data_IF_921167262054
#
_entry.id   IF_921167262054
#
_cell.length_a   1.000
_cell.length_b   1.000
_cell.length_c   1.000
_cell.angle_alpha   90.00
_cell.angle_beta   90.00
_cell.angle_gamma   90.00
#
_symmetry.space_group_name_H-M   'P 1'
#
loop_
_entity.id
_entity.type
_entity.pdbx_description
1 polymer ?
#
# COMPACT_ATOMS: atom_id res chain seq x y z
N UNK A 1 5.75 -43.26 13.20
CA UNK A 1 5.35 -43.76 12.14
C UNK A 1 4.73 -42.52 11.24
N UNK A 2 3.92 -41.25 11.56
CA UNK A 2 3.84 -40.22 9.95
C UNK A 2 5.15 -40.24 9.48
N UNK A 3 6.18 -39.61 10.16
CA UNK A 3 7.38 -39.45 9.18
C UNK A 3 7.97 -40.85 8.14
N UNK A 4 7.45 -41.96 8.67
CA UNK A 4 7.85 -43.12 8.06
C UNK A 4 7.26 -43.28 6.76
N UNK A 5 5.73 -42.68 6.88
CA UNK A 5 4.27 -43.03 6.25
C UNK A 5 4.62 -42.06 5.17
N UNK A 6 5.11 -40.45 5.05
CA UNK A 6 5.45 -39.11 4.83
C UNK A 6 6.40 -39.70 3.59
N UNK A 7 7.44 -40.86 4.19
CA UNK A 7 8.69 -40.74 2.93
C UNK A 7 10.05 -39.90 4.17
N UNK A 8 9.90 -39.30 5.16
CA UNK A 8 10.52 -38.38 5.97
C UNK A 8 11.50 -39.15 6.37
N UNK A 9 13.24 -38.92 5.59
CA UNK A 9 14.22 -39.16 6.71
C UNK A 9 14.59 -38.71 7.67
N UNK A 10 14.64 -37.08 7.84
CA UNK A 10 14.78 -35.71 8.99
C UNK A 10 14.30 -36.63 10.11
N UNK A 11 14.90 -36.46 11.31
CA UNK A 11 14.00 -36.73 12.77
C UNK A 11 13.38 -35.92 13.05
N UNK A 12 12.05 -35.93 13.69
CA UNK A 12 11.08 -34.85 14.18
C UNK A 12 11.77 -33.76 15.05
N UNK A 13 12.99 -33.93 15.76
CA UNK A 13 13.91 -32.77 16.43
C UNK A 13 14.27 -32.16 15.34
N UNK A 14 14.52 -32.52 14.33
CA UNK A 14 15.70 -31.98 13.52
C UNK A 14 14.36 -31.09 12.64
N UNK A 15 13.37 -31.50 12.32
CA UNK A 15 12.09 -30.76 11.17
C UNK A 15 11.99 -29.46 12.48
N UNK A 16 11.19 -30.11 14.19
CA UNK A 16 11.65 -29.09 14.73
C UNK A 16 12.60 -27.95 14.89
N UNK A 17 13.05 -28.28 14.47
CA UNK A 17 14.98 -27.00 14.38
C UNK A 17 15.05 -26.12 13.11
N UNK A 18 14.44 -26.61 11.82
CA UNK A 18 14.29 -26.37 10.81
C UNK A 18 13.58 -25.79 10.12
N UNK A 19 12.26 -26.45 10.09
CA UNK A 19 10.84 -26.15 9.12
C UNK A 19 10.03 -26.60 10.32
N UNK A 20 9.38 -25.71 11.09
CA UNK A 20 8.20 -25.17 12.01
C UNK A 20 6.84 -25.88 11.03
N UNK A 21 6.72 -25.14 9.71
CA UNK A 21 5.58 -25.70 8.74
C UNK A 21 5.59 -26.78 8.87
N UNK A 22 6.30 -27.60 8.70
CA UNK A 22 6.47 -29.48 8.48
C UNK A 22 5.99 -29.81 9.41
N UNK A 23 6.63 -29.42 11.01
CA UNK A 23 6.27 -29.74 12.07
C UNK A 23 4.58 -30.06 12.02
N UNK A 24 4.15 -28.52 12.06
CA UNK A 24 2.93 -28.07 12.66
C UNK A 24 1.92 -29.45 11.79
N UNK A 25 2.14 -29.91 10.45
CA UNK A 25 1.74 -31.10 9.63
C UNK A 25 1.82 -31.75 10.24
N UNK A 26 2.82 -32.53 10.53
CA UNK A 26 2.98 -33.23 11.25
C UNK A 26 2.54 -33.74 12.68
N UNK A 27 2.10 -32.59 13.49
CA UNK A 27 1.72 -32.40 14.35
C UNK A 27 -0.14 -32.84 14.08
N UNK A 28 -0.43 -32.11 13.22
CA UNK A 28 -1.79 -32.37 12.79
C UNK A 28 -2.05 -33.31 12.46
N UNK A 29 -1.49 -34.07 11.61
CA UNK A 29 -1.87 -35.48 11.51
C UNK A 29 -1.43 -36.11 12.40
N UNK A 30 -0.75 -36.20 13.55
CA UNK A 30 -0.44 -37.20 14.69
C UNK A 30 -1.66 -36.67 15.66
N UNK A 31 -2.17 -35.54 15.70
CA UNK A 31 -3.43 -35.36 16.68
C UNK A 31 -4.27 -35.80 15.84
N UNK A 32 -4.58 -35.57 14.55
CA UNK A 32 -5.87 -36.59 14.10
C UNK A 32 -6.22 -37.57 14.25
N UNK A 33 -4.84 -38.55 14.52
CA UNK A 33 -4.51 -40.22 14.33
C UNK A 33 -4.88 -40.71 15.84
N UNK A 34 -4.46 -39.72 16.84
CA UNK A 34 -3.90 -40.20 18.12
C UNK A 34 -4.22 -38.97 19.37
N UNK A 35 -5.22 -37.95 19.01
CA UNK A 35 -4.96 -36.70 19.74
C UNK A 35 -5.48 -36.95 20.92
N UNK A 36 -6.76 -38.09 21.39
CA UNK A 36 -6.84 -37.91 22.54
C UNK A 36 -6.23 -38.81 23.69
N UNK A 37 -5.26 -39.41 23.31
CA UNK A 37 -4.56 -40.34 23.80
C UNK A 37 -3.04 -39.33 24.33
N UNK A 38 -2.70 -38.80 23.13
CA UNK A 38 -1.41 -37.81 23.74
C UNK A 38 -2.05 -36.16 24.34
N UNK A 39 -3.20 -36.19 24.39
CA UNK A 39 -3.74 -35.16 25.48
C UNK A 39 -3.76 -35.91 26.79
N UNK A 40 -3.74 -36.70 27.01
CA UNK A 40 -3.89 -37.47 28.27
C UNK A 40 -2.28 -37.89 28.90
N UNK A 41 -1.54 -38.20 27.81
CA UNK A 41 -0.07 -38.02 27.81
C UNK A 41 0.09 -36.66 28.20
N UNK A 42 -0.10 -35.67 27.86
CA UNK A 42 -0.07 -34.25 28.21
C UNK A 42 -0.13 -33.72 29.19
N UNK A 43 -1.49 -34.05 30.11
CA UNK A 43 -1.90 -33.90 31.09
C UNK A 43 -1.05 -34.63 32.31
N UNK A 44 -0.71 -35.89 31.83
CA UNK A 44 -0.17 -36.36 32.84
C UNK A 44 1.97 -36.62 33.22
N UNK A 45 2.31 -35.62 31.62
CA UNK A 45 3.59 -34.86 31.61
C UNK A 45 3.80 -33.29 32.06
N UNK A 46 2.73 -32.92 32.02
CA UNK A 46 2.02 -31.20 32.45
C UNK A 46 2.31 -31.52 34.12
N UNK A 47 1.84 -32.88 34.34
CA UNK A 47 1.59 -33.12 36.13
C UNK A 47 2.80 -34.33 36.40
N UNK A 48 3.64 -34.23 35.69
CA UNK A 48 4.92 -35.02 35.91
C UNK A 48 5.95 -33.86 35.96
N UNK A 49 5.42 -32.69 35.51
CA UNK A 49 6.71 -31.59 35.90
C UNK A 49 7.83 -31.48 34.70
N UNK A 50 7.50 -32.57 33.63
CA UNK A 50 8.20 -32.74 32.43
C UNK A 50 7.91 -31.36 31.31
N UNK A 51 7.78 -30.64 31.63
CA UNK A 51 7.42 -29.47 30.58
C UNK A 51 8.64 -28.51 30.60
N UNK A 52 9.02 -28.36 29.27
CA UNK A 52 10.27 -27.57 29.25
C UNK A 52 10.04 -26.66 28.97
N UNK A 53 11.11 -25.36 29.45
CA UNK A 53 10.69 -23.39 28.86
C UNK A 53 10.22 -23.54 27.51
N UNK A 54 10.98 -24.31 26.93
CA UNK A 54 10.82 -24.28 25.51
C UNK A 54 9.33 -23.70 25.02
N UNK A 55 8.88 -25.83 25.20
CA UNK A 55 7.28 -25.60 25.17
C UNK A 55 6.62 -24.99 25.43
N UNK A 56 6.55 -24.63 26.71
CA UNK A 56 5.78 -22.93 27.34
C UNK A 56 6.18 -22.19 26.49
N UNK A 57 6.98 -21.40 26.35
CA UNK A 57 7.36 -20.44 25.29
C UNK A 57 6.74 -20.52 23.94
N UNK A 58 6.74 -21.45 23.35
CA UNK A 58 5.75 -22.63 21.79
C UNK A 58 4.48 -21.85 22.35
N UNK A 59 3.94 -22.28 23.29
CA UNK A 59 2.47 -22.51 23.86
C UNK A 59 2.03 -20.98 23.88
N UNK A 60 3.18 -20.58 24.84
CA UNK A 60 2.56 -18.95 24.77
C UNK A 60 2.91 -18.18 23.63
N UNK A 61 3.43 -18.51 22.32
CA UNK A 61 3.53 -17.78 21.47
C UNK A 61 2.07 -18.46 20.61
N UNK A 62 2.06 -19.58 20.45
CA UNK A 62 0.52 -19.39 20.40
C UNK A 62 -0.89 -19.15 20.40
N UNK A 63 -0.71 -18.59 21.98
CA UNK A 63 -1.73 -18.43 22.64
C UNK A 63 -1.95 -16.20 22.77
N UNK A 64 -0.29 -16.24 21.90
CA UNK A 64 -0.85 -14.63 21.51
C UNK A 64 -1.01 -14.19 20.40
N UNK A 65 -0.78 -15.73 19.45
CA UNK A 65 -1.45 -15.50 17.99
C UNK A 65 -2.95 -16.15 17.70
N UNK A 66 -3.62 -16.38 18.73
CA UNK A 66 -5.14 -16.82 19.08
C UNK A 66 -5.73 -15.17 19.45
N UNK A 67 -5.41 -15.14 20.84
CA UNK A 67 -5.73 -13.68 21.03
C UNK A 67 -5.85 -12.73 19.85
N UNK A 68 -4.87 -12.27 19.16
CA UNK A 68 -4.26 -11.49 18.19
C UNK A 68 -5.49 -11.90 16.94
N UNK A 69 -6.43 -13.10 16.88
CA UNK A 69 -7.23 -13.41 15.80
C UNK A 69 -8.36 -12.74 16.33
N UNK A 70 -8.27 -13.20 17.76
CA UNK A 70 -10.02 -12.48 18.55
C UNK A 70 -10.09 -11.07 18.26
N UNK A 71 -8.85 -10.69 18.71
CA UNK A 71 -9.06 -9.21 18.29
C UNK A 71 -9.60 -8.28 17.39
N UNK A 72 -8.72 -8.95 16.41
CA UNK A 72 -8.50 -8.68 14.92
C UNK A 72 -10.52 -9.21 14.29
N UNK A 73 -11.02 -10.38 14.91
CA UNK A 73 -12.47 -10.08 14.34
C UNK A 73 -12.97 -8.94 14.92
N UNK A 74 -12.86 -8.92 16.32
CA UNK A 74 -13.65 -7.63 16.86
C UNK A 74 -13.61 -6.50 16.31
N UNK A 75 -12.25 -6.03 15.87
CA UNK A 75 -11.88 -4.70 14.90
C UNK A 75 -12.40 -4.64 13.82
N UNK A 76 -12.22 -5.70 13.31
CA UNK A 76 -12.83 -6.51 11.77
C UNK A 76 -14.85 -5.95 11.69
N UNK A 77 -14.96 -6.27 12.45
CA UNK A 77 -16.87 -6.17 13.18
C UNK A 77 -17.03 -4.81 13.07
N UNK A 78 -15.95 -3.80 13.91
CA UNK A 78 -16.63 -2.57 13.71
C UNK A 78 -15.92 -1.90 11.86
N UNK A 79 -15.11 -2.01 11.84
CA UNK A 79 -14.91 -1.63 10.10
C UNK A 79 -16.31 -2.32 9.43
N UNK A 80 -16.61 -3.56 9.39
CA UNK A 80 -17.95 -3.88 8.69
C UNK A 80 -19.25 -3.58 8.66
N UNK A 81 -19.21 -3.03 10.38
CA UNK A 81 -20.71 -2.14 10.71
C UNK A 81 -20.41 -0.89 10.50
N UNK A 82 -19.40 -0.32 9.63
CA UNK A 82 -19.10 1.38 9.41
C UNK A 82 -19.01 2.20 10.83
N UNK A 83 -18.55 1.49 12.17
CA UNK A 83 -18.52 2.39 13.31
C UNK A 83 -17.06 2.63 12.81
N UNK A 84 -16.13 1.72 12.41
CA UNK A 84 -14.71 2.39 12.04
C UNK A 84 -14.24 2.61 10.44
N UNK A 85 -13.78 4.06 10.47
CA UNK A 85 -13.22 3.89 8.97
C UNK A 85 -12.09 3.39 8.39
N UNK A 86 -11.51 3.37 7.70
CA UNK A 86 -10.73 2.76 7.07
C UNK A 86 -9.55 2.64 7.68
N UNK A 87 -9.20 4.06 7.89
CA UNK A 87 -8.03 4.80 8.93
C UNK A 87 -7.82 4.06 9.88
N UNK A 88 -8.80 4.15 10.87
CA UNK A 88 -8.68 3.72 12.12
C UNK A 88 -8.67 2.20 12.28
N UNK A 89 -9.16 1.71 11.37
CA UNK A 89 -8.94 -0.26 10.86
C UNK A 89 -7.14 0.11 10.80
N UNK A 90 -6.74 0.53 10.09
CA UNK A 90 -5.26 0.27 9.93
C UNK A 90 -4.58 0.82 11.08
N UNK A 91 -4.69 2.05 11.53
CA UNK A 91 -3.64 2.44 12.92
C UNK A 91 -4.04 0.86 13.88
N UNK A 92 -5.22 0.27 14.35
CA UNK A 92 -5.06 -0.22 14.85
C UNK A 92 -4.91 -2.25 14.58
N UNK A 93 -4.55 -2.32 13.43
CA UNK A 93 -3.92 -2.87 12.61
C UNK A 93 -2.19 -3.27 13.15
N UNK A 94 -1.89 -1.60 12.88
CA UNK A 94 -0.56 -1.69 12.80
C UNK A 94 0.21 -1.61 14.83
N UNK A 95 -1.01 -0.97 15.35
CA UNK A 95 -1.08 -0.91 17.05
C UNK A 95 -0.51 -2.91 17.54
N UNK A 96 -1.59 -3.46 16.43
CA UNK A 96 -1.50 -4.64 16.86
C UNK A 96 0.05 -5.65 16.27
N UNK A 97 0.01 -5.41 15.19
CA UNK A 97 1.53 -5.72 15.05
C UNK A 97 2.68 -5.44 15.77
N UNK A 98 2.59 -3.90 16.61
CA UNK A 98 3.64 -3.66 17.33
C UNK A 98 3.74 -4.43 18.65
N UNK A 99 2.29 -4.60 19.17
CA UNK A 99 2.20 -5.38 20.42
C UNK A 99 2.41 -6.86 19.80
N UNK A 100 2.18 -7.47 18.66
CA UNK A 100 2.45 -8.95 18.58
C UNK A 100 4.25 -9.37 18.69
N UNK A 101 5.07 -7.88 17.73
CA UNK A 101 5.94 -8.33 18.12
C UNK A 101 7.14 -8.18 19.28
N UNK A 102 6.36 -6.82 20.27
CA UNK A 102 6.91 -6.48 21.68
C UNK A 102 6.64 -7.97 22.39
N UNK A 103 5.26 -8.49 22.09
CA UNK A 103 5.18 -9.65 22.81
C UNK A 103 5.70 -10.97 22.74
N UNK A 104 6.31 -11.28 21.17
CA UNK A 104 7.17 -12.27 20.74
C UNK A 104 8.45 -11.81 21.31
N UNK A 105 9.41 -10.54 20.89
CA UNK A 105 10.60 -10.52 21.73
C UNK A 105 10.36 -10.90 23.30
N UNK A 106 9.96 -10.54 24.06
CA UNK A 106 9.29 -10.66 25.53
C UNK A 106 9.24 -12.19 26.03
N UNK A 107 8.69 -12.93 24.88
CA UNK A 107 8.65 -14.65 25.51
C UNK A 107 9.94 -15.34 25.13
N UNK A 108 10.33 -14.55 23.67
CA UNK A 108 12.12 -15.20 23.43
C UNK A 108 12.70 -14.51 25.09
N UNK A 109 13.23 -13.87 25.37
CA UNK A 109 13.54 -13.51 26.63
C UNK A 109 13.07 -14.14 28.18
N UNK A 110 11.99 -14.35 27.90
CA UNK A 110 11.60 -14.51 29.38
C UNK A 110 11.85 -15.89 29.64
N UNK A 111 11.28 -16.82 28.30
CA UNK A 111 11.69 -18.28 28.36
C UNK A 111 13.21 -19.14 28.40
N UNK A 112 13.96 -18.20 28.12
CA UNK A 112 15.39 -17.87 27.27
C UNK A 112 15.08 -18.78 26.09
N UNK A 113 14.05 -18.28 25.44
CA UNK A 113 13.96 -19.43 24.30
C UNK A 113 15.66 -19.06 23.18
N UNK A 114 16.90 -19.36 23.86
CA UNK A 114 17.71 -19.65 23.16
C UNK A 114 17.38 -20.28 21.60
N UNK A 115 17.48 -19.18 20.87
CA UNK A 115 18.08 -19.60 19.36
C UNK A 115 19.43 -19.03 19.78
N UNK A 116 20.07 -18.98 20.75
CA UNK A 116 21.44 -18.97 21.51
C UNK A 116 21.40 -20.50 21.46
N UNK A 117 22.67 -20.84 20.44
CA UNK A 117 23.89 -20.73 19.56
C UNK A 117 23.99 -21.16 18.44
N UNK A 118 22.28 -21.36 17.83
CA UNK A 118 22.28 -21.04 15.87
C UNK A 118 21.15 -20.62 15.96
N UNK A 119 21.18 -18.97 15.40
CA UNK A 119 20.44 -18.94 14.17
C UNK A 119 19.64 -20.13 13.56
N UNK A 120 18.80 -19.90 13.32
CA UNK A 120 18.30 -21.50 12.77
C UNK A 120 19.26 -21.87 11.29
N UNK A 121 19.50 -22.64 10.91
CA UNK A 121 20.37 -22.49 10.65
C UNK A 121 20.19 -21.87 9.07
N UNK A 122 21.48 -21.50 8.85
CA UNK A 122 21.57 -20.00 7.57
C UNK A 122 20.69 -20.83 6.53
N UNK A 123 19.82 -20.20 6.33
CA UNK A 123 18.89 -20.59 4.86
C UNK A 123 17.78 -21.67 5.13
N UNK A 124 17.27 -21.87 6.73
CA UNK A 124 16.33 -22.80 6.81
C UNK A 124 15.09 -21.87 6.37
N UNK A 125 13.88 -22.93 6.62
CA UNK A 125 12.67 -21.92 6.77
C UNK A 125 12.19 -21.48 7.91
N UNK A 126 13.04 -21.84 9.20
CA UNK A 126 12.80 -21.10 10.33
C UNK A 126 13.57 -19.48 10.35
N UNK A 127 14.78 -19.79 9.51
CA UNK A 127 15.85 -18.20 9.72
C UNK A 127 15.00 -17.45 9.12
N UNK A 128 13.77 -18.18 7.64
CA UNK A 128 12.93 -17.17 7.07
C UNK A 128 12.43 -16.64 7.41
N UNK A 129 11.58 -17.16 8.51
CA UNK A 129 10.39 -16.85 9.17
C UNK A 129 10.61 -15.76 10.41
N UNK A 130 11.77 -16.23 10.80
CA UNK A 130 12.60 -15.59 12.21
C UNK A 130 12.51 -14.07 11.50
N UNK A 131 13.09 -13.77 10.42
CA UNK A 131 13.30 -12.62 9.14
C UNK A 131 12.34 -11.94 9.20
N UNK A 132 10.96 -12.76 8.87
CA UNK A 132 9.90 -12.26 8.28
C UNK A 132 9.18 -11.29 9.70
N UNK A 133 8.98 -12.03 10.93
CA UNK A 133 8.84 -11.50 11.98
C UNK A 133 9.77 -10.06 13.14
N UNK A 134 11.07 -10.44 12.29
CA UNK A 134 11.75 -9.53 12.89
C UNK A 134 11.59 -7.82 12.17
N UNK A 135 11.07 -8.04 10.99
CA UNK A 135 10.14 -6.97 10.31
C UNK A 135 9.59 -6.16 11.36
N UNK A 136 10.19 -4.91 12.45
CA UNK A 136 9.53 -3.83 13.50
C UNK A 136 8.64 -2.90 12.37
N UNK A 137 7.25 -2.50 12.44
CA UNK A 137 6.63 -1.62 11.42
C UNK A 137 6.91 -0.18 12.41
N UNK A 138 7.55 0.15 13.41
CA UNK A 138 8.47 1.39 13.78
C UNK A 138 9.52 1.42 13.04
N UNK A 139 10.21 1.09 12.25
CA UNK A 139 11.51 1.07 11.56
C UNK A 139 11.28 2.23 10.81
N UNK A 140 12.32 3.11 11.19
CA UNK A 140 12.66 4.42 10.77
C UNK A 140 11.78 4.39 8.85
N UNK A 141 12.41 3.42 8.23
CA UNK A 141 12.77 3.01 6.77
C UNK A 141 11.10 3.08 6.46
N UNK A 142 9.92 2.74 7.48
CA UNK A 142 8.88 2.13 6.74
C UNK A 142 8.13 3.41 7.52
N UNK A 143 8.91 4.81 7.86
CA UNK A 143 7.83 6.03 8.33
C UNK A 143 7.89 6.58 7.50
N UNK A 144 6.15 7.38 6.88
CA UNK A 144 6.65 8.52 5.84
C UNK A 144 6.70 9.95 6.23
N UNK A 145 7.07 10.97 5.53
CA UNK A 145 7.34 12.37 5.94
C UNK A 145 5.94 12.83 6.71
N UNK A 146 4.62 12.31 6.14
CA UNK A 146 3.89 12.71 7.12
C UNK A 146 3.06 12.14 8.65
N UNK A 147 4.37 11.05 8.95
CA UNK A 147 4.21 10.01 10.30
C UNK A 147 3.08 9.11 10.16
N UNK A 148 2.86 8.74 8.57
CA UNK A 148 2.02 7.20 7.94
C UNK A 148 2.97 6.55 8.12
N UNK A 149 2.31 5.20 8.21
CA UNK A 149 3.19 3.73 7.92
C UNK A 149 3.55 3.76 6.43
N UNK A 150 4.47 3.24 5.62
CA UNK A 150 4.90 3.21 4.48
C UNK A 150 4.52 1.61 4.27
N UNK A 151 3.33 1.01 4.30
CA UNK A 151 2.79 -0.55 4.45
C UNK A 151 3.04 -1.20 3.31
N UNK A 152 3.43 -0.55 1.88
CA UNK A 152 4.23 -1.37 1.10
C UNK A 152 5.75 -1.87 1.48
N UNK A 153 6.56 -0.61 1.72
CA UNK A 153 7.71 -1.29 2.20
C UNK A 153 8.14 -2.02 3.43
N UNK A 154 6.93 -1.67 4.15
CA UNK A 154 6.94 -2.71 5.07
C UNK A 154 6.45 -4.69 5.29
N UNK A 155 5.12 -4.47 4.09
CA UNK A 155 5.24 -5.93 3.61
C UNK A 155 6.39 -6.10 2.68
N UNK A 156 7.10 -5.59 1.63
CA UNK A 156 8.04 -6.07 0.87
C UNK A 156 9.29 -6.85 1.87
N UNK A 157 9.21 -5.74 2.78
CA UNK A 157 10.76 -6.28 3.76
C UNK A 157 10.26 -7.69 4.23
N UNK A 158 8.92 -7.71 4.61
CA UNK A 158 8.43 -9.26 4.81
C UNK A 158 8.38 -9.93 3.79
N UNK A 159 8.31 -9.91 2.59
CA UNK A 159 8.10 -10.71 1.34
C UNK A 159 9.55 -11.32 0.89
N UNK A 160 10.54 -10.07 1.47
CA UNK A 160 12.01 -10.41 1.21
C UNK A 160 12.35 -10.95 1.93
N UNK A 161 11.87 -11.41 3.01
CA UNK A 161 12.69 -12.06 4.15
C UNK A 161 12.21 -13.48 3.89
N UNK A 162 11.28 -14.06 2.95
CA UNK A 162 11.15 -15.23 2.56
C UNK A 162 11.41 -15.49 1.04
N UNK A 163 12.37 -14.29 0.17
CA UNK A 163 12.82 -14.64 -1.29
C UNK A 163 13.80 -16.14 -0.86
N UNK A 164 14.65 -16.32 0.01
CA UNK A 164 15.66 -17.24 0.24
C UNK A 164 15.17 -18.50 -0.19
N UNK A 165 14.21 -18.98 0.08
CA UNK A 165 12.92 -20.15 0.49
C UNK A 165 12.80 -20.46 -1.51
N UNK A 166 12.68 -21.89 -1.13
CA UNK A 166 11.92 -22.41 -2.42
C UNK A 166 10.94 -22.19 -2.68
N UNK A 167 10.30 -22.29 -3.60
CA UNK A 167 8.90 -21.28 -4.30
C UNK A 167 7.89 -22.51 -3.75
N UNK A 168 7.88 -24.09 -3.26
CA UNK A 168 7.31 -24.65 -2.82
C UNK A 168 7.00 -24.37 -0.98
N UNK A 169 8.75 -23.89 -0.29
CA UNK A 169 8.43 -23.98 0.75
C UNK A 169 7.76 -22.54 0.89
N UNK A 170 7.92 -21.32 0.37
CA UNK A 170 7.37 -19.99 -0.02
C UNK A 170 5.84 -20.80 0.20
N UNK A 171 5.21 -20.58 -0.76
CA UNK A 171 3.95 -20.91 -0.71
C UNK A 171 3.71 -21.83 0.88
N UNK A 172 3.86 -22.94 1.27
CA UNK A 172 3.61 -23.75 2.55
C UNK A 172 4.24 -23.18 4.04
N UNK A 173 4.90 -21.69 4.16
CA UNK A 173 4.62 -21.08 4.70
C UNK A 173 4.31 -19.80 4.95
N UNK A 174 3.73 -19.38 3.58
CA UNK A 174 2.53 -18.19 3.43
C UNK A 174 1.40 -19.22 4.18
N UNK A 175 0.82 -20.16 3.65
CA UNK A 175 -0.36 -20.57 4.18
C UNK A 175 -0.03 -20.94 6.07
N UNK A 176 0.89 -21.42 6.14
CA UNK A 176 1.16 -21.53 7.33
C UNK A 176 1.10 -20.08 8.25
N UNK A 177 1.82 -18.97 7.87
CA UNK A 177 1.33 -17.79 7.96
C UNK A 177 0.34 -16.85 8.32
N UNK A 178 -0.41 -17.08 7.15
CA UNK A 178 -1.98 -16.64 6.82
C UNK A 178 -2.99 -17.17 7.46
N UNK A 179 -2.54 -18.53 8.49
CA UNK A 179 -4.07 -19.58 8.73
C UNK A 179 -4.43 -18.62 9.54
N UNK A 180 -3.84 -17.23 10.27
CA UNK A 180 -4.65 -16.57 11.42
C UNK A 180 -4.71 -15.24 10.65
N UNK A 181 -4.80 -14.76 9.68
CA UNK A 181 -5.66 -13.79 8.58
C UNK A 181 -7.17 -13.52 8.91
N UNK A 182 -7.43 -12.89 8.82
CA UNK A 182 -8.76 -12.96 9.12
C UNK A 182 -9.29 -12.38 7.33
N UNK A 183 -10.55 -12.94 7.12
CA UNK A 183 -11.26 -12.17 5.63
C UNK A 183 -10.76 -10.85 5.36
N UNK A 184 -11.16 -10.33 6.57
CA UNK A 184 -10.69 -8.71 5.97
C UNK A 184 -9.28 -8.28 6.16
N UNK A 185 -8.62 -8.69 6.85
CA UNK A 185 -7.14 -9.00 6.00
C UNK A 185 -6.52 -9.15 5.22
N UNK A 186 -7.15 -10.07 4.48
CA UNK A 186 -6.91 -10.71 2.96
C UNK A 186 -7.58 -9.71 2.07
N UNK A 187 -8.97 -8.96 3.15
CA UNK A 187 -9.20 -7.90 1.57
C UNK A 187 -8.18 -6.36 1.62
N UNK A 188 -7.55 -6.47 2.66
CA UNK A 188 -6.71 -5.30 3.12
C UNK A 188 -5.79 -5.28 2.04
N UNK A 189 -4.65 -6.58 2.34
CA UNK A 189 -3.93 -6.68 1.24
C UNK A 189 -4.25 -6.72 -0.30
N UNK A 190 -5.43 -7.02 -0.43
CA UNK A 190 -5.93 -6.90 -1.85
C UNK A 190 -6.17 -5.21 -2.30
N UNK A 191 -6.83 -4.69 -1.20
CA UNK A 191 -6.79 -3.15 -1.51
C UNK A 191 -5.39 -2.27 -1.38
N UNK A 192 -4.54 -2.88 -0.67
CA UNK A 192 -3.35 -2.46 -0.69
C UNK A 192 -2.57 -2.64 -2.25
N UNK A 193 -2.51 -3.95 -2.99
CA UNK A 193 -1.68 -4.44 -4.70
C UNK A 193 -3.01 -3.30 -5.19
N UNK A 194 -3.96 -3.05 -5.25
CA UNK A 194 -5.11 -1.88 -6.10
C UNK A 194 -4.27 -0.09 -5.62
N UNK A 195 -3.62 0.04 -4.86
CA UNK A 195 -3.28 1.45 -4.23
C UNK A 195 -1.89 1.70 -4.80
N UNK A 196 -1.23 0.04 -4.40
CA UNK A 196 0.08 0.53 -5.48
C UNK A 196 0.24 0.48 -7.51
N UNK A 197 -1.12 -0.56 -7.81
CA UNK A 197 -1.20 -0.51 -8.73
C UNK A 197 -1.59 0.68 -9.57
N UNK A 198 -2.66 1.46 -8.82
CA UNK A 198 -2.65 2.90 -8.83
C UNK A 198 -1.55 4.21 -9.01
N UNK A 199 -0.57 3.81 -8.49
CA UNK A 199 0.42 4.60 -7.88
C UNK A 199 1.46 4.29 -8.89
N UNK A 200 1.44 2.93 -9.35
CA UNK A 200 2.40 2.82 -10.50
C UNK A 200 2.16 2.73 -11.53
N UNK A 201 0.64 3.09 -12.16
CA UNK A 201 0.06 3.98 -12.60
C UNK A 201 0.19 5.16 -13.32
N UNK A 202 0.81 5.40 -14.46
CA UNK A 202 1.09 6.74 -14.70
C UNK A 202 -0.10 7.77 -14.74
N UNK A 203 -0.26 8.90 -13.54
CA UNK A 203 -1.54 9.46 -13.46
C UNK A 203 -1.70 10.19 -14.83
N UNK A 204 -0.80 10.76 -15.77
CA UNK A 204 -1.14 11.82 -16.79
C UNK A 204 -1.19 10.60 -18.11
N UNK A 205 -2.48 11.04 -18.98
CA UNK A 205 -1.54 10.45 -19.91
C UNK A 205 -0.49 10.87 -21.12
N UNK A 206 0.26 9.93 -21.83
CA UNK A 206 1.07 9.99 -22.88
C UNK A 206 2.79 10.24 -21.69
N UNK A 207 2.60 10.13 -20.15
CA UNK A 207 4.13 10.32 -19.40
C UNK A 207 4.13 9.05 -18.83
N UNK A 208 5.26 8.67 -18.91
CA UNK A 208 5.97 8.23 -17.48
C UNK A 208 5.28 8.32 -16.08
N UNK A 209 5.91 7.22 -15.18
CA UNK A 209 5.50 7.10 -13.58
C UNK A 209 6.49 8.87 -13.56
N UNK A 210 7.60 8.90 -13.59
CA UNK A 210 8.80 9.73 -12.84
C UNK A 210 8.02 10.97 -13.82
N UNK A 211 8.01 11.00 -14.44
CA UNK A 211 7.55 12.09 -15.40
C UNK A 211 6.33 12.53 -15.35
N UNK A 212 5.23 12.03 -15.04
CA UNK A 212 4.28 12.15 -14.26
C UNK A 212 3.89 12.98 -12.60
N UNK A 213 4.61 12.64 -11.97
CA UNK A 213 5.06 12.94 -10.31
C UNK A 213 6.02 14.57 -10.55
N UNK A 214 6.71 14.45 -11.55
CA UNK A 214 7.37 16.11 -11.49
C UNK A 214 6.42 16.50 -12.52
N UNK A 215 5.37 16.49 -13.43
CA UNK A 215 4.23 17.01 -13.73
C UNK A 215 3.35 17.79 -12.32
N UNK A 216 2.69 16.65 -12.06
CA UNK A 216 2.31 16.78 -10.52
C UNK A 216 2.85 17.73 -9.61
N UNK A 217 3.85 17.39 -9.25
CA UNK A 217 4.56 18.50 -8.57
C UNK A 217 4.63 19.83 -8.89
N UNK A 218 4.76 20.29 -10.39
CA UNK A 218 4.83 21.74 -11.27
C UNK A 218 3.39 21.51 -10.85
N UNK A 219 2.30 20.93 -11.17
CA UNK A 219 0.93 21.88 -11.35
C UNK A 219 0.66 22.50 -9.75
N UNK A 220 0.76 21.50 -9.14
CA UNK A 220 0.45 21.11 -7.61
C UNK A 220 0.96 21.73 -6.59
N UNK A 221 2.68 22.40 -6.82
CA UNK A 221 3.20 22.73 -5.85
C UNK A 221 4.28 24.09 -6.32
N UNK A 222 4.87 23.57 -7.45
CA UNK A 222 5.44 25.11 -7.83
C UNK A 222 4.52 26.01 -8.13
N UNK A 223 3.47 25.94 -9.48
CA UNK A 223 2.89 26.89 -10.07
C UNK A 223 1.83 27.91 -8.50
N UNK A 224 1.42 26.76 -8.07
CA UNK A 224 0.60 27.62 -6.51
C UNK A 224 1.81 28.30 -5.99
N UNK A 225 2.27 27.99 -5.61
CA UNK A 225 3.46 28.70 -5.03
C UNK A 225 4.24 30.08 -5.46
N UNK A 226 4.31 29.93 -7.32
CA UNK A 226 4.71 31.20 -7.90
C UNK A 226 2.97 32.24 -8.23
N UNK A 227 2.41 31.55 -8.05
CA UNK A 227 1.14 32.53 -8.22
C UNK A 227 0.78 33.11 -6.75
N UNK A 228 1.26 32.46 -5.58
CA UNK A 228 0.57 33.05 -4.02
C UNK A 228 2.15 34.34 -4.23
N UNK A 229 3.31 33.83 -4.93
CA UNK A 229 4.38 35.07 -4.67
C UNK A 229 3.90 35.98 -6.02
N UNK A 230 3.59 36.02 -6.37
CA UNK A 230 3.26 37.12 -7.48
C UNK A 230 1.94 37.70 -7.23
N UNK A 231 0.63 37.17 -5.97
CA UNK A 231 0.28 37.37 -5.97
C UNK A 231 0.41 39.07 -4.56
N UNK A 232 1.60 38.37 -3.38
CA UNK A 232 2.16 39.22 -2.72
C UNK A 232 2.83 39.78 -3.11
N UNK A 233 3.24 40.28 -4.22
CA UNK A 233 3.60 41.41 -5.21
C UNK A 233 2.70 42.12 -6.33
N UNK A 234 1.42 41.75 -6.05
CA UNK A 234 0.26 42.76 -6.18
C UNK A 234 -0.05 42.23 -8.04
N UNK A 235 0.61 40.91 -8.25
CA UNK A 235 0.74 40.49 -9.55
C UNK A 235 -0.56 39.25 -9.58
N UNK A 236 -1.92 39.57 -9.84
CA UNK A 236 -2.49 38.30 -10.52
C UNK A 236 -2.06 37.67 -11.71
N UNK A 237 -1.30 36.19 -11.37
CA UNK A 237 -0.42 35.43 -12.48
C UNK A 237 -1.52 34.10 -12.86
N UNK A 238 -2.22 34.22 -13.88
CA UNK A 238 -2.98 33.32 -14.61
C UNK A 238 -2.05 32.16 -14.24
N UNK A 239 -2.64 30.88 -13.66
CA UNK A 239 -2.25 29.44 -14.15
C UNK A 239 -1.72 28.79 -15.20
N UNK A 240 -2.08 29.46 -16.87
CA UNK A 240 -1.39 29.25 -17.88
C UNK A 240 0.12 29.67 -17.91
N UNK A 241 -0.07 31.41 -17.39
CA UNK A 241 1.28 31.58 -17.59
C UNK A 241 2.51 31.41 -16.48
N UNK A 242 1.66 30.89 -15.39
CA UNK A 242 2.25 30.52 -14.16
C UNK A 242 3.50 29.25 -14.67
N UNK A 243 2.50 28.37 -15.44
CA UNK A 243 2.82 26.79 -15.85
C UNK A 243 3.89 27.23 -17.09
N UNK A 244 3.70 28.27 -17.89
CA UNK A 244 5.11 28.44 -19.14
C UNK A 244 6.22 28.96 -18.21
N UNK A 245 5.73 29.89 -17.17
CA UNK A 245 7.37 30.64 -16.27
C UNK A 245 8.08 29.06 -16.21
N UNK A 246 7.31 28.30 -15.04
CA UNK A 246 8.03 27.38 -14.48
C UNK A 246 8.82 26.52 -15.56
N UNK A 247 7.84 25.98 -16.95
CA UNK A 247 8.88 25.77 -17.97
C UNK A 247 10.05 26.18 -18.32
N UNK A 248 9.58 27.56 -18.24
CA UNK A 248 11.00 28.51 -18.66
C UNK A 248 12.38 28.00 -17.55
N UNK A 249 12.01 28.03 -16.20
CA UNK A 249 12.86 27.66 -15.60
C UNK A 249 13.85 26.52 -16.08
N UNK A 250 13.27 25.56 -16.50
CA UNK A 250 14.18 24.05 -16.40
C UNK A 250 13.27 22.80 -16.11
N UNK A 251 12.66 22.64 -16.54
CA UNK A 251 11.74 21.19 -16.35
C UNK A 251 12.17 20.38 -17.50
N UNK A 252 12.19 19.02 -17.31
CA UNK A 252 12.48 18.03 -18.32
C UNK A 252 11.78 18.35 -19.65
N UNK A 253 12.24 18.16 -21.21
CA UNK A 253 12.22 18.70 -22.59
C UNK A 253 10.82 18.23 -22.35
N UNK A 254 10.38 16.54 -21.93
CA UNK A 254 9.32 15.87 -22.48
C UNK A 254 8.28 16.18 -21.26
N UNK A 255 8.21 16.68 -20.29
CA UNK A 255 6.91 16.91 -19.05
C UNK A 255 7.04 18.31 -19.85
N UNK A 256 7.99 19.49 -20.12
CA UNK A 256 7.88 20.51 -20.75
C UNK A 256 6.87 20.78 -22.06
N UNK A 257 7.30 19.73 -22.63
CA UNK A 257 6.48 19.89 -24.26
C UNK A 257 4.95 19.05 -23.80
N UNK A 258 4.74 18.26 -22.84
CA UNK A 258 3.92 17.64 -22.52
C UNK A 258 2.73 18.95 -21.97
N UNK A 259 3.54 19.86 -20.68
CA UNK A 259 2.80 21.21 -20.04
C UNK A 259 2.72 22.13 -21.13
N UNK A 260 3.30 22.41 -22.36
CA UNK A 260 3.09 23.61 -23.36
C UNK A 260 1.85 22.74 -24.51
N UNK A 261 1.50 21.40 -24.57
CA UNK A 261 0.70 21.15 -25.83
C UNK A 261 -0.59 20.97 -24.31
N UNK A 262 -0.28 20.77 -23.61
CA UNK A 262 -1.95 20.91 -22.48
C UNK A 262 -2.35 22.00 -22.22
N UNK A 263 -1.30 23.32 -21.59
CA UNK A 263 -1.74 24.59 -21.21
C UNK A 263 -1.32 25.47 -22.04
N UNK A 264 -2.26 25.61 -23.39
CA UNK A 264 -2.02 26.34 -24.36
C UNK A 264 -2.31 27.93 -24.06
N UNK A 265 -1.26 28.71 -24.46
CA UNK A 265 -1.15 30.36 -23.93
C UNK A 265 -2.40 30.35 -24.81
N UNK A 266 -3.61 31.19 -24.23
CA UNK A 266 -4.60 31.90 -24.74
C UNK A 266 -4.00 32.85 -25.66
N UNK A 267 -4.20 32.33 -26.73
CA UNK A 267 -3.63 33.87 -27.66
C UNK A 267 -3.90 35.16 -27.45
N UNK A 268 -3.55 36.33 -27.52
CA UNK A 268 -3.56 37.79 -26.80
C UNK A 268 -5.13 37.85 -27.40
N UNK A 269 -6.04 38.55 -26.62
CA UNK A 269 -7.03 39.08 -27.52
C UNK A 269 -7.00 39.63 -28.62
N UNK A 270 -6.19 40.51 -28.31
CA UNK A 270 -5.54 41.24 -29.75
C UNK A 270 -5.35 40.56 -31.05
N UNK A 271 -4.52 38.90 -30.62
CA UNK A 271 -4.06 38.43 -31.59
C UNK A 271 -5.41 36.95 -32.04
N UNK A 272 -6.52 37.03 -31.10
CA UNK A 272 -7.69 36.24 -31.49
C UNK A 272 -8.44 37.42 -32.53
N UNK A 273 -8.68 38.65 -32.21
CA UNK A 273 -9.57 39.29 -32.96
C UNK A 273 -8.89 39.41 -34.17
N UNK A 274 -7.98 39.80 -34.58
CA UNK A 274 -6.89 39.54 -36.10
C UNK A 274 -7.02 38.27 -36.70
N UNK A 275 -7.25 37.27 -35.84
CA UNK A 275 -7.46 35.63 -36.49
C UNK A 275 -8.96 36.03 -36.79
N UNK A 276 -9.93 36.28 -35.93
CA UNK A 276 -11.43 36.38 -36.41
C UNK A 276 -11.79 37.22 -37.75
N UNK A 277 -11.00 38.75 -37.73
CA UNK A 277 -11.22 39.29 -38.76
C UNK A 277 -10.58 38.64 -39.93
N UNK A 278 -9.24 37.91 -39.84
CA UNK A 278 -8.80 37.41 -40.97
C UNK A 278 -9.42 36.17 -41.97
N UNK A 279 -10.06 35.56 -40.38
CA UNK A 279 -10.99 34.00 -41.11
C UNK A 279 -12.56 34.50 -41.77
N UNK A 280 -12.92 35.59 -41.05
CA UNK A 280 -14.41 36.11 -41.67
C UNK A 280 -13.88 36.61 -43.18
N UNK A 281 -12.95 37.84 -43.33
CA UNK A 281 -13.07 38.03 -44.68
C UNK A 281 -12.38 37.38 -45.54
N UNK A 282 -11.80 35.84 -45.13
CA UNK A 282 -11.82 34.38 -45.83
C UNK A 282 -13.32 33.64 -46.06
N UNK A 283 -14.44 34.84 -45.45
CA UNK A 283 -15.30 33.68 -45.94
C UNK A 283 -15.94 32.54 -44.74
N UNK A 284 -15.18 32.21 -43.94
CA UNK A 284 -15.63 31.21 -42.95
C UNK A 284 -16.35 31.34 -42.21
N UNK A 285 -17.27 30.41 -41.93
CA UNK A 285 -18.67 30.22 -41.14
C UNK A 285 -18.18 30.43 -39.72
N UNK A 286 -18.98 31.70 -38.90
CA UNK A 286 -18.94 32.40 -37.52
C UNK A 286 -18.37 30.85 -36.48
N UNK A 287 -19.33 29.62 -36.56
CA UNK A 287 -19.20 28.43 -35.86
C UNK A 287 -17.99 27.83 -35.88
N UNK A 288 -17.20 27.77 -37.17
CA UNK A 288 -16.05 27.56 -37.61
C UNK A 288 -14.89 28.62 -37.18
N UNK A 289 -15.34 29.58 -36.77
CA UNK A 289 -14.28 30.23 -36.59
C UNK A 289 -14.18 30.54 -34.75
N UNK A 290 -15.28 30.47 -34.08
CA UNK A 290 -15.82 30.37 -32.90
C UNK A 290 -14.39 28.68 -32.14
N UNK A 291 -15.10 27.88 -33.23
CA UNK A 291 -13.90 26.05 -32.48
C UNK A 291 -12.56 26.66 -33.56
N UNK A 292 -12.23 27.58 -34.11
CA UNK A 292 -10.75 27.77 -34.30
C UNK A 292 -9.98 28.69 -33.30
N UNK A 293 -10.57 29.50 -32.96
CA UNK A 293 -10.00 30.77 -32.24
C UNK A 293 -10.67 30.86 -30.74
N UNK A 294 -11.73 30.47 -30.43
CA UNK A 294 -12.16 30.32 -29.12
C UNK A 294 -12.00 28.67 -28.52
N UNK A 295 -11.14 27.80 -29.58
CA UNK A 295 -11.30 26.59 -28.84
C UNK A 295 -11.00 26.49 -27.44
N UNK A 296 -12.20 25.36 -26.47
CA UNK A 296 -11.57 25.87 -24.96
C UNK A 296 -10.65 25.09 -24.60
N UNK A 297 -9.56 25.30 -23.73
CA UNK A 297 -8.54 24.48 -22.87
C UNK A 297 -8.55 23.15 -23.31
N UNK A 298 -8.05 21.98 -23.54
CA UNK A 298 -8.42 20.86 -23.42
C UNK A 298 -9.20 20.49 -22.30
N UNK A 299 -10.11 19.55 -22.42
CA UNK A 299 -10.87 19.10 -20.91
C UNK A 299 -10.16 18.06 -20.31
N UNK A 300 -10.24 18.36 -19.34
CA UNK A 300 -9.55 17.38 -18.33
C UNK A 300 -9.86 15.69 -18.30
N UNK A 301 -10.69 15.21 -19.06
CA UNK A 301 -11.14 13.95 -20.03
C UNK A 301 -9.74 13.52 -20.85
N UNK A 302 -9.18 14.05 -21.23
CA UNK A 302 -7.58 14.25 -22.20
C UNK A 302 -6.64 14.25 -21.43
N UNK A 303 -6.35 14.57 -19.87
CA UNK A 303 -5.26 14.37 -19.18
C UNK A 303 -5.17 13.39 -18.78
N UNK A 304 -5.49 12.67 -17.85
CA UNK A 304 -5.93 11.52 -17.08
C UNK A 304 -5.96 10.24 -17.53
N UNK A 305 -4.53 9.38 -17.33
CA UNK A 305 -4.62 8.26 -18.00
C UNK A 305 -5.94 6.92 -17.60
N UNK A 306 -6.78 6.68 -18.94
CA UNK A 306 -8.10 6.11 -18.27
C UNK A 306 -7.77 5.09 -17.86
N UNK A 307 -7.02 4.29 -18.15
CA UNK A 307 -6.20 2.99 -17.18
C UNK A 307 -6.27 3.11 -15.91
N UNK A 308 -5.76 4.29 -15.26
CA UNK A 308 -5.92 4.58 -13.57
C UNK A 308 -6.92 4.68 -13.05
N UNK A 309 -7.82 5.44 -14.32
CA UNK A 309 -9.62 5.75 -13.69
C UNK A 309 -10.13 4.07 -13.84
N UNK A 310 -9.93 3.76 -14.77
CA UNK A 310 -10.40 1.96 -14.83
C UNK A 310 -10.02 1.10 -13.47
N UNK A 311 -9.00 1.03 -12.96
CA UNK A 311 -8.32 0.24 -11.64
C UNK A 311 -9.30 1.14 -10.66
N UNK A 312 -9.03 2.49 -10.13
CA UNK A 312 -10.19 3.07 -9.28
C UNK A 312 -11.47 2.82 -9.21
N UNK A 313 -12.26 2.64 -10.56
CA UNK A 313 -13.40 2.19 -11.01
C UNK A 313 -13.70 0.89 -10.23
N UNK A 314 -12.97 -0.34 -10.95
CA UNK A 314 -13.18 -1.30 -10.76
C UNK A 314 -12.73 -2.11 -9.04
N UNK A 315 -12.20 -0.86 -8.23
CA UNK A 315 -11.42 -1.34 -6.85
C UNK A 315 -12.49 -0.62 -6.31
N UNK A 316 -13.51 0.22 -6.30
CA UNK A 316 -14.29 1.64 -5.53
C UNK A 316 -14.11 1.00 -4.00
N UNK A 317 -14.69 -0.24 -4.51
CA UNK A 317 -15.73 -0.50 -2.89
C UNK A 317 -14.60 -1.02 -2.15
N UNK A 318 -13.49 -1.97 -2.45
CA UNK A 318 -12.29 -2.18 -1.39
C UNK A 318 -11.67 -0.61 -1.16
N UNK A 319 -11.60 0.08 -2.32
CA UNK A 319 -10.65 1.58 -1.50
C UNK A 319 -11.33 2.28 -0.63
N UNK A 320 -12.75 2.26 -0.98
CA UNK A 320 -14.26 3.21 0.18
C UNK A 320 -13.72 2.20 1.25
N UNK A 321 -13.66 1.07 1.29
CA UNK A 321 -13.53 0.61 2.41
C UNK A 321 -11.78 0.39 3.39
N UNK A 322 -11.25 0.46 2.89
CA UNK A 322 -9.96 0.58 3.53
C UNK A 322 -8.80 1.84 3.39
N UNK A 323 -9.41 2.42 1.93
CA UNK A 323 -8.62 4.03 1.60
C UNK A 323 -9.94 5.06 1.02
N UNK A 324 -10.52 5.67 1.85
CA UNK A 324 -11.34 6.34 1.18
C UNK A 324 -11.03 7.99 1.09
N UNK A 325 -10.07 8.07 1.95
CA UNK A 325 -9.26 8.95 1.83
C UNK A 325 -8.20 9.66 0.22
N UNK A 326 -7.81 8.20 -0.53
CA UNK A 326 -7.50 8.12 -1.43
C UNK A 326 -8.49 8.59 -2.77
N UNK A 327 -9.82 7.83 -2.62
CA UNK A 327 -10.60 8.14 -3.24
C UNK A 327 -11.39 9.77 -3.48
N UNK A 328 -11.48 10.10 -2.25
CA UNK A 328 -11.82 11.22 -1.70
C UNK A 328 -10.98 12.66 -2.31
N UNK A 329 -9.24 12.51 -2.35
CA UNK A 329 -7.99 12.96 -3.06
C UNK A 329 -8.29 13.04 -4.70
N UNK A 330 -8.20 11.75 -4.98
CA UNK A 330 -8.16 11.60 -6.74
C UNK A 330 -9.78 12.01 -7.15
N UNK A 331 -10.75 11.94 -7.13
CA UNK A 331 -12.01 12.39 -6.99
C UNK A 331 -12.09 13.87 -6.62
N UNK A 332 -11.50 14.88 -5.34
CA UNK A 332 -11.49 16.47 -5.45
C UNK A 332 -10.37 16.81 -6.57
N UNK A 333 -9.14 16.34 -6.85
CA UNK A 333 -8.37 16.71 -7.64
C UNK A 333 -9.01 16.42 -8.90
N UNK A 334 -9.97 15.49 -9.46
CA UNK A 334 -10.82 15.55 -10.29
C UNK A 334 -11.53 16.39 -10.33
N UNK A 335 -12.90 16.79 -9.53
CA UNK A 335 -13.48 18.10 -9.30
C UNK A 335 -12.80 19.08 -8.90
N UNK A 336 -11.94 19.50 -8.30
CA UNK A 336 -10.54 21.24 -8.57
C UNK A 336 -10.29 21.63 -10.02
N UNK A 337 -10.06 20.42 -10.53
CA UNK A 337 -9.59 19.87 -12.04
C UNK A 337 -10.56 20.40 -12.61
N UNK A 338 -11.96 20.20 -12.30
CA UNK A 338 -13.21 20.18 -13.58
C UNK A 338 -13.97 21.59 -13.28
N UNK A 339 -13.31 22.81 -12.17
CA UNK A 339 -13.57 24.00 -11.96
C UNK A 339 -12.71 24.86 -12.18
N UNK A 340 -13.01 25.15 -13.47
CA UNK A 340 -12.31 26.37 -13.59
C UNK A 340 -12.61 27.46 -12.93
N UNK A 341 -11.48 28.54 -12.66
CA UNK A 341 -11.80 29.62 -12.67
C UNK A 341 -12.56 30.60 -11.14
N UNK A 342 -13.43 30.14 -10.53
CA UNK A 342 -14.34 30.65 -9.57
C UNK A 342 -14.84 29.85 -8.22
N UNK A 343 -14.98 28.23 -8.36
CA UNK A 343 -15.07 27.80 -6.91
C UNK A 343 -14.51 27.87 -5.93
N UNK A 344 -12.88 28.25 -5.82
CA UNK A 344 -12.58 27.88 -4.73
C UNK A 344 -11.68 29.16 -4.13
N UNK A 345 -12.75 30.34 -4.21
CA UNK A 345 -12.57 31.57 -3.13
C UNK A 345 -13.89 31.29 -2.49
N UNK A 346 -14.67 30.23 -2.48
CA UNK A 346 -15.89 30.21 -1.81
C UNK A 346 -16.35 28.82 -0.96
N UNK A 347 -15.28 28.42 -0.60
CA UNK A 347 -14.69 27.39 0.70
C UNK A 347 -13.44 27.83 1.48
N UNK A 348 -13.56 28.89 2.30
CA UNK A 348 -12.99 29.08 3.35
C UNK A 348 -13.90 29.80 4.50
#
# INVERSE_FOLDING_TARGET
EVLRDRGIEESYEEIAANDLPLKAEIDTEVEERIGGELEIRGETSKLRGQQTPQSEGFEALEATRERQQVEQLADDTKLNSNQWSGDVWREKYADRQRQFFASREQIKEDFQITFDERKSPPKSVNAAIDTYFDVNVDDERFSLPDGTIDWDRFFDARDTALKPLSPSDRTRVMEWLRKFDTPTVTEFRKAQEVVDEVFETPKYKDLTLEQGEEADRILNEDVPNLQTQALREGIELERTDAVHFIIERGVSDEVGDWLRRRFKKSRSQVVKDILRDRLRAAGVPTDIIRRIVDRPGPKLETLINPERDDILLENQEILAKFYPDILARQLNREQEAGLGESAFAAVQ
#
